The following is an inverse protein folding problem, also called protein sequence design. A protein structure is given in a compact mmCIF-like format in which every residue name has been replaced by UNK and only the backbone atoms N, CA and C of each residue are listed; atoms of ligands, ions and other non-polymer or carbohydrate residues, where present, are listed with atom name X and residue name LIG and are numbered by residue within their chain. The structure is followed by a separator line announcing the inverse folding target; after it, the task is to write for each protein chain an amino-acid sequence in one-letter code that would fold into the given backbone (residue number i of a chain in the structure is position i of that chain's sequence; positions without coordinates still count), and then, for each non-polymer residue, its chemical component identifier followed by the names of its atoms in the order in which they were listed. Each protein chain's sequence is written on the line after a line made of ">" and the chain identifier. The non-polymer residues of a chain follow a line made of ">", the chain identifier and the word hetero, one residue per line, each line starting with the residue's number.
data_IF_998904699002
#
_entry.id   IF_998904699002
#
_cell.length_a   1.000
_cell.length_b   1.000
_cell.length_c   1.000
_cell.angle_alpha   90.00
_cell.angle_beta   90.00
_cell.angle_gamma   90.00
#
_symmetry.space_group_name_H-M   'P 1'
#
loop_
_entity.id
_entity.type
_entity.pdbx_description
1 polymer ?
#
# COMPACT_ATOMS: atom_id res chain seq x y z
N UNK A 1 18.99 2.18 -7.80
CA UNK A 1 18.74 2.73 -6.02
C UNK A 1 20.19 2.76 -5.57
N UNK A 2 21.45 2.63 -5.93
CA UNK A 2 22.32 3.22 -5.57
C UNK A 2 23.16 4.30 -6.16
N UNK A 3 22.50 5.07 -7.42
CA UNK A 3 22.94 6.24 -7.92
C UNK A 3 21.87 7.44 -6.99
N UNK A 4 21.04 7.03 -6.13
CA UNK A 4 19.61 7.86 -5.60
C UNK A 4 20.66 8.52 -3.72
N UNK A 5 20.03 9.68 -3.70
CA UNK A 5 20.46 10.43 -1.85
C UNK A 5 19.46 9.14 -1.58
N UNK A 6 20.33 9.12 0.13
CA UNK A 6 19.45 8.30 0.74
C UNK A 6 18.04 9.05 1.23
N UNK A 7 17.45 9.93 1.16
CA UNK A 7 16.55 10.69 1.07
C UNK A 7 15.64 10.03 -0.17
N UNK A 8 16.42 10.35 -1.32
CA UNK A 8 15.14 9.87 -2.43
C UNK A 8 15.25 8.20 -2.79
N UNK A 9 15.85 7.27 -1.76
CA UNK A 9 15.86 5.84 -1.88
C UNK A 9 15.01 5.76 -0.56
N UNK A 10 14.90 6.97 0.68
CA UNK A 10 13.55 6.73 0.73
C UNK A 10 12.12 6.82 0.91
N UNK A 11 12.64 7.91 0.23
CA UNK A 11 11.07 8.27 -0.66
C UNK A 11 10.78 7.36 -2.11
N UNK A 12 11.33 6.49 -2.65
CA UNK A 12 11.19 5.43 -3.59
C UNK A 12 10.66 4.42 -2.86
N UNK A 13 11.52 4.12 -1.32
CA UNK A 13 10.76 2.50 -0.80
C UNK A 13 9.51 2.79 -0.14
N UNK A 14 9.14 4.26 0.05
CA UNK A 14 7.41 4.48 0.95
C UNK A 14 6.35 4.51 -0.08
N UNK A 15 7.43 5.50 -1.24
CA UNK A 15 6.76 5.11 -2.84
C UNK A 15 5.96 3.80 -3.41
N UNK A 16 7.23 2.92 -2.96
CA UNK A 16 6.41 1.15 -3.49
C UNK A 16 6.05 1.01 -2.71
N UNK A 17 5.92 0.77 -1.15
CA UNK A 17 4.94 0.21 0.05
C UNK A 17 3.46 0.88 -0.62
N UNK A 18 3.14 2.64 -0.73
CA UNK A 18 2.11 2.63 -1.02
C UNK A 18 1.37 2.16 -2.08
N UNK A 19 2.14 2.21 -3.59
CA UNK A 19 2.01 1.43 -4.75
C UNK A 19 1.56 0.01 -4.29
N UNK A 20 1.56 -1.05 -3.79
CA UNK A 20 1.43 -2.00 -3.46
C UNK A 20 -0.13 -2.21 -2.35
N UNK A 21 0.03 -1.01 -1.19
CA UNK A 21 -0.76 -1.01 -0.49
C UNK A 21 -1.91 -0.20 -1.34
N UNK A 22 -2.31 0.46 -2.33
CA UNK A 22 -3.44 0.52 -3.18
C UNK A 22 -4.17 -0.92 -3.66
N UNK A 23 -3.38 -1.95 -3.74
CA UNK A 23 -4.03 -3.42 -4.28
C UNK A 23 -5.37 -3.43 -3.13
N UNK A 24 -6.07 -4.14 -3.75
CA UNK A 24 -7.19 -4.69 -2.82
C UNK A 24 -8.08 -5.73 -3.69
N UNK A 25 -7.90 -6.90 -3.12
CA UNK A 25 -8.59 -7.72 -3.34
C UNK A 25 -10.37 -7.59 -2.91
N UNK A 26 -10.88 -7.65 -4.95
CA UNK A 26 -12.22 -7.45 -5.13
C UNK A 26 -13.55 -8.59 -4.85
N UNK A 27 -14.20 -8.36 -3.97
CA UNK A 27 -15.41 -9.70 -4.02
C UNK A 27 -15.95 -10.12 -5.06
N UNK A 28 -16.00 -9.10 -6.71
CA UNK A 28 -16.47 -10.17 -7.97
C UNK A 28 -15.03 -10.59 -8.24
N UNK A 29 -13.82 -10.36 -8.33
CA UNK A 29 -12.60 -11.76 -8.43
C UNK A 29 -12.70 -12.58 -7.88
N UNK A 30 -13.48 -13.09 -6.57
CA UNK A 30 -12.80 -13.65 -6.12
C UNK A 30 -13.14 -15.27 -6.62
N UNK A 31 -14.30 -15.43 -7.16
CA UNK A 31 -14.61 -16.89 -8.43
C UNK A 31 -13.48 -16.50 -9.43
N UNK A 32 -12.80 -16.04 -9.90
CA UNK A 32 -11.25 -16.13 -10.46
C UNK A 32 -9.84 -16.13 -9.71
N UNK A 33 -9.64 -15.64 -8.70
CA UNK A 33 -8.36 -15.40 -8.14
C UNK A 33 -8.36 -16.31 -6.83
N UNK A 34 -9.57 -16.91 -6.52
CA UNK A 34 -9.28 -17.15 -5.42
C UNK A 34 -9.29 -16.72 -3.78
N UNK A 35 -9.08 -15.30 -4.00
CA UNK A 35 -8.61 -14.72 -2.98
C UNK A 35 -9.99 -13.72 -2.07
N UNK A 36 -10.19 -13.82 -1.03
CA UNK A 36 -11.44 -13.12 -0.48
C UNK A 36 -11.30 -11.77 -0.52
N UNK A 37 -12.50 -11.01 -1.23
CA UNK A 37 -12.40 -9.95 -1.27
C UNK A 37 -12.69 -9.24 0.31
N UNK A 38 -12.05 -7.80 0.36
CA UNK A 38 -11.71 -6.96 1.13
C UNK A 38 -12.63 -5.87 1.21
N UNK A 39 -13.72 -5.02 2.23
CA UNK A 39 -13.83 -4.46 1.69
C UNK A 39 -13.49 -3.50 3.65
N UNK A 40 -12.47 -1.90 2.66
CA UNK A 40 -11.84 -1.10 3.56
C UNK A 40 -12.55 0.10 3.79
N UNK A 41 -12.96 0.51 5.51
CA UNK A 41 -13.72 1.70 5.69
C UNK A 41 -13.12 2.68 5.35
N UNK A 42 -13.23 3.99 5.12
CA UNK A 42 -12.19 5.34 4.87
C UNK A 42 -11.86 5.73 5.83
N UNK A 43 -12.30 5.31 7.51
CA UNK A 43 -11.33 5.69 8.67
C UNK A 43 -10.21 4.87 8.24
N UNK A 44 -10.12 3.44 8.45
CA UNK A 44 -9.39 2.56 8.19
C UNK A 44 -8.39 2.82 7.34
N UNK A 45 -8.72 3.10 6.09
CA UNK A 45 -7.69 3.75 4.89
C UNK A 45 -6.85 4.44 5.11
N UNK A 46 -7.48 5.79 5.53
CA UNK A 46 -6.61 7.17 6.20
C UNK A 46 -5.86 7.23 6.83
N UNK A 47 -6.25 6.32 8.40
CA UNK A 47 -5.34 6.34 8.85
C UNK A 47 -3.87 5.21 8.87
N UNK A 48 -4.14 3.97 8.10
CA UNK A 48 -3.37 3.00 7.56
C UNK A 48 -2.49 3.62 6.13
N UNK A 49 -2.76 4.43 5.75
CA UNK A 49 -1.85 5.49 4.89
C UNK A 49 -0.98 6.79 5.08
N UNK A 50 -1.19 7.23 6.20
CA UNK A 50 -0.83 8.05 7.10
C UNK A 50 0.63 6.96 7.97
N UNK A 51 -0.09 6.11 8.68
CA UNK A 51 1.42 5.36 9.04
C UNK A 51 2.44 4.57 8.17
N UNK A 52 2.15 4.38 7.09
CA UNK A 52 3.01 4.09 6.13
C UNK A 52 3.80 5.48 5.28
N UNK A 53 3.07 6.67 5.38
CA UNK A 53 4.02 8.12 5.14
C UNK A 53 4.61 8.27 6.32
N UNK A 54 4.56 8.01 7.76
CA UNK A 54 5.07 8.64 9.15
C UNK A 54 6.28 6.59 8.74
N UNK A 55 6.66 6.38 7.94
CA UNK A 55 7.30 4.97 8.32
C UNK A 55 7.23 4.14 9.63
N UNK A 56 5.68 4.14 9.75
CA UNK A 56 5.61 2.69 11.63
C UNK A 56 5.10 1.70 10.72
N UNK A 57 5.62 1.17 8.89
CA UNK A 57 5.80 -0.16 8.62
C UNK A 57 6.49 -0.04 7.53
#
# INVERSE_FOLDING_TARGET
>A
MNELSEDDKLTVARARKIQRFLSQPFHVAEVVTGVPGKYVELKESVNSFQGVMDGKY
#
